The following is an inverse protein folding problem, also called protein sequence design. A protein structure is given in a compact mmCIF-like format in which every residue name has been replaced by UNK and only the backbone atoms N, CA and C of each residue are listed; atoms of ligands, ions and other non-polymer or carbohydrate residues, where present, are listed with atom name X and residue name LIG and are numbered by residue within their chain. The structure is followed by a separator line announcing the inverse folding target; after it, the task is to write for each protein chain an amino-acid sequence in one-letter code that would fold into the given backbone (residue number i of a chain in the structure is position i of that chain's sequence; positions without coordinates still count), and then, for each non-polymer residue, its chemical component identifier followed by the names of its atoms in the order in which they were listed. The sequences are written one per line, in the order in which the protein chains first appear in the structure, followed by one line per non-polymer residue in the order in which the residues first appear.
data_IF_311314111330
#
_entry.id   IF_311314111330
#
_cell.length_a   1.000
_cell.length_b   1.000
_cell.length_c   1.000
_cell.angle_alpha   90.00
_cell.angle_beta   90.00
_cell.angle_gamma   90.00
#
_symmetry.space_group_name_H-M   'P 1'
#
loop_
_entity.id
_entity.type
_entity.pdbx_description
1 polymer ?
#
# COMPACT_ATOMS: atom_id res chain seq x y z
N UNK A 1 -10.34 13.20 -4.03
CA UNK A 1 -10.00 12.99 -4.59
C UNK A 1 -8.15 13.04 -5.36
N UNK A 2 -7.95 11.95 -5.56
CA UNK A 2 -5.96 11.96 -5.83
C UNK A 2 -5.52 11.25 -6.74
N UNK A 3 -5.91 10.82 -7.91
CA UNK A 3 -5.46 10.82 -9.30
C UNK A 3 -5.51 11.62 -10.17
N UNK A 4 -4.64 12.10 -10.32
CA UNK A 4 -4.40 13.45 -11.24
C UNK A 4 -4.35 12.53 -12.44
N UNK A 5 -4.46 11.32 -12.66
CA UNK A 5 -4.63 10.38 -14.58
C UNK A 5 -5.68 11.63 -14.68
N UNK A 6 -6.96 11.96 -13.78
CA UNK A 6 -7.98 12.17 -14.43
C UNK A 6 -8.40 13.39 -15.00
N UNK A 7 -7.02 14.24 -14.91
CA UNK A 7 -6.83 15.44 -15.80
C UNK A 7 -5.65 15.50 -16.48
N UNK A 8 -5.51 14.17 -17.05
CA UNK A 8 -4.58 13.75 -17.99
C UNK A 8 -3.12 13.76 -17.68
N UNK A 9 -2.71 14.24 -16.35
CA UNK A 9 -1.37 13.76 -15.80
C UNK A 9 -0.85 12.65 -15.29
N UNK A 10 -0.28 11.94 -16.08
CA UNK A 10 0.38 10.63 -15.41
C UNK A 10 1.72 10.64 -14.26
N UNK A 11 1.84 10.57 -13.29
CA UNK A 11 3.08 10.99 -12.17
C UNK A 11 3.09 9.84 -11.56
N UNK A 12 4.82 8.73 -11.91
CA UNK A 12 5.01 8.14 -10.99
C UNK A 12 6.88 8.29 -10.55
N UNK A 13 7.31 7.68 -9.77
CA UNK A 13 8.34 7.80 -8.94
C UNK A 13 7.88 7.97 -7.57
N UNK A 14 6.93 8.24 -7.27
CA UNK A 14 6.92 9.31 -5.96
C UNK A 14 7.77 8.52 -4.66
N UNK A 15 7.91 7.18 -4.47
CA UNK A 15 8.02 6.84 -3.39
C UNK A 15 9.08 5.57 -3.67
N UNK A 16 9.75 5.09 -3.10
CA UNK A 16 10.57 4.04 -3.19
C UNK A 16 10.76 2.89 -1.94
N UNK A 17 10.83 2.37 -1.55
CA UNK A 17 10.68 1.28 -0.86
C UNK A 17 12.38 0.63 -0.34
N UNK A 18 12.64 1.10 0.62
CA UNK A 18 13.66 0.54 1.50
C UNK A 18 13.91 -0.25 2.53
N UNK A 19 14.58 -1.11 2.43
CA UNK A 19 14.68 -1.81 3.76
C UNK A 19 15.50 -1.50 5.11
N UNK A 20 15.17 -1.09 5.89
CA UNK A 20 15.79 -0.72 7.31
C UNK A 20 16.55 -1.77 7.75
N UNK A 21 18.33 -1.50 7.87
CA UNK A 21 19.35 -1.75 7.84
C UNK A 21 18.97 -2.34 9.84
N UNK A 22 18.59 -1.11 10.59
CA UNK A 22 18.50 -1.72 11.93
C UNK A 22 17.40 -2.81 12.11
N UNK A 23 16.22 -2.55 11.70
CA UNK A 23 15.03 -3.45 11.93
C UNK A 23 14.73 -4.64 11.07
N UNK A 24 15.02 -4.26 9.82
CA UNK A 24 15.17 -5.30 8.52
C UNK A 24 13.63 -5.18 7.89
N UNK A 25 12.84 -4.11 8.41
CA UNK A 25 11.75 -3.92 7.61
C UNK A 25 11.59 -3.55 5.89
N UNK A 26 10.80 -3.46 5.79
CA UNK A 26 10.77 -2.73 4.60
C UNK A 26 9.97 -1.30 4.99
N UNK A 27 10.32 -0.26 4.73
CA UNK A 27 9.93 1.17 4.74
C UNK A 27 9.42 2.01 3.33
N UNK A 28 8.24 3.03 3.36
CA UNK A 28 8.14 3.38 2.13
C UNK A 28 8.69 4.76 2.77
N UNK A 29 9.54 5.16 1.74
CA UNK A 29 9.85 6.71 1.49
C UNK A 29 9.30 7.81 0.55
N UNK A 30 8.94 8.51 0.81
CA UNK A 30 8.67 9.73 -0.64
C UNK A 30 10.20 10.15 -1.31
N UNK A 31 9.95 10.32 -2.21
CA UNK A 31 11.07 10.86 -2.93
C UNK A 31 11.10 12.11 -3.33
N UNK A 32 12.00 12.88 -3.70
CA UNK A 32 11.79 14.71 -3.25
C UNK A 32 11.23 14.55 -4.81
N UNK A 33 10.03 15.88 -4.44
CA UNK A 33 9.43 16.02 -5.53
C UNK A 33 10.48 16.37 -7.04
N UNK A 34 11.44 16.78 -7.12
CA UNK A 34 12.56 16.91 -8.50
C UNK A 34 12.73 15.14 -8.90
N UNK A 35 12.70 14.22 -8.06
CA UNK A 35 13.05 12.98 -8.86
C UNK A 35 11.68 12.59 -9.29
N UNK A 36 9.93 12.89 -9.12
CA UNK A 36 8.48 12.92 -9.92
C UNK A 36 9.13 12.94 -11.20
N UNK A 37 8.70 11.31 -11.66
CA UNK A 37 8.18 12.05 -13.35
C UNK A 37 6.93 11.95 -13.31
N UNK A 38 6.77 12.87 -14.64
CA UNK A 38 5.40 14.09 -14.57
C UNK A 38 5.13 13.62 -16.16
N UNK A 39 3.93 13.67 -16.59
CA UNK A 39 3.96 13.17 -18.37
C UNK A 39 2.74 13.75 -18.18
N UNK A 40 2.29 14.70 -19.12
CA UNK A 40 1.33 15.17 -19.70
C UNK A 40 0.52 14.08 -20.73
N UNK A 41 -0.75 13.63 -20.83
CA UNK A 41 -1.39 12.55 -21.52
C UNK A 41 -2.85 13.06 -21.85
N UNK A 42 -2.95 14.11 -21.79
CA UNK A 42 -4.35 14.81 -22.41
C UNK A 42 -5.34 13.93 -23.25
N UNK A 43 -4.93 12.79 -23.83
CA UNK A 43 -5.83 12.19 -24.24
C UNK A 43 -6.72 11.27 -23.32
N UNK A 44 -5.59 11.17 -22.16
CA UNK A 44 -6.46 10.15 -21.38
C UNK A 44 -7.29 10.98 -19.73
N UNK A 45 -7.85 12.49 -20.72
CA UNK A 45 -7.97 13.37 -19.60
C UNK A 45 -10.07 12.68 -19.80
N UNK A 46 -10.95 12.66 -18.71
CA UNK A 46 -11.62 12.51 -18.23
C UNK A 46 -12.14 12.90 -17.87
N UNK A 47 -11.99 14.05 -16.83
CA UNK A 47 -12.62 15.38 -16.15
C UNK A 47 -12.16 16.27 -16.22
N UNK A 48 -12.66 17.31 -16.93
CA UNK A 48 -12.21 18.90 -17.08
C UNK A 48 -11.38 19.14 -16.04
N UNK A 49 -9.95 20.06 -15.94
CA UNK A 49 -9.38 20.78 -14.79
C UNK A 49 -10.30 21.53 -14.29
N UNK A 50 -11.32 22.75 -14.86
CA UNK A 50 -11.93 23.84 -13.53
C UNK A 50 -12.37 23.14 -12.57
N UNK A 51 -13.46 22.08 -13.11
CA UNK A 51 -14.15 20.88 -11.97
C UNK A 51 -13.24 19.73 -11.53
N UNK A 52 -11.84 19.98 -12.22
CA UNK A 52 -11.22 19.37 -10.73
C UNK A 52 -10.83 20.15 -9.65
N UNK A 53 -10.42 21.29 -10.26
CA UNK A 53 -10.37 22.38 -8.93
C UNK A 53 -10.87 22.69 -8.43
N UNK A 54 -12.10 23.25 -8.57
CA UNK A 54 -13.28 23.22 -7.67
C UNK A 54 -13.68 21.87 -6.87
N UNK A 55 -13.40 20.87 -7.10
CA UNK A 55 -13.91 19.28 -6.45
C UNK A 55 -12.65 19.53 -4.80
N UNK A 56 -10.91 20.36 -5.48
CA UNK A 56 -10.23 19.96 -4.79
C UNK A 56 -10.09 21.33 -3.69
N UNK A 57 -11.07 22.36 -4.38
CA UNK A 57 -11.10 23.98 -3.30
C UNK A 57 -12.03 23.27 -1.95
N UNK A 58 -13.30 22.34 -2.48
CA UNK A 58 -14.10 22.11 -1.55
C UNK A 58 -13.85 20.67 -0.82
N UNK A 59 -13.12 19.83 -1.12
CA UNK A 59 -12.31 19.48 -0.47
C UNK A 59 -11.39 19.69 0.35
N UNK A 60 -10.41 20.77 0.53
CA UNK A 60 -9.86 21.43 1.40
C UNK A 60 -10.85 22.63 2.22
N UNK A 61 -11.57 23.14 2.33
CA UNK A 61 -12.71 23.42 2.93
C UNK A 61 -13.43 22.61 4.21
N UNK A 62 -13.73 21.16 3.18
CA UNK A 62 -14.31 20.17 4.25
C UNK A 62 -13.24 19.77 4.92
N UNK A 63 -11.85 19.34 4.88
CA UNK A 63 -11.09 19.09 5.76
C UNK A 63 -10.80 20.12 6.61
N UNK A 64 -10.55 21.45 6.26
CA UNK A 64 -10.33 22.53 7.24
C UNK A 64 -11.87 22.46 8.25
N UNK A 65 -12.73 22.14 8.10
CA UNK A 65 -14.10 22.30 8.96
C UNK A 65 -13.99 21.13 9.76
N UNK A 66 -13.78 19.97 9.35
CA UNK A 66 -13.95 18.51 10.26
C UNK A 66 -12.53 17.75 10.71
N UNK A 67 -11.51 19.23 10.68
CA UNK A 67 -9.96 18.62 11.22
C UNK A 67 -9.98 18.44 12.45
N UNK A 68 -10.79 18.75 13.61
CA UNK A 68 -11.40 18.15 14.66
C UNK A 68 -11.79 16.92 14.78
N UNK A 69 -13.00 16.50 14.14
CA UNK A 69 -13.22 15.63 14.53
C UNK A 69 -12.60 14.10 13.26
N UNK A 70 -12.13 14.60 12.37
CA UNK A 70 -11.23 13.76 11.99
C UNK A 70 -9.69 13.18 12.74
N UNK A 71 -9.54 14.10 13.97
CA UNK A 71 -8.40 14.10 14.52
C UNK A 71 -8.83 13.33 15.72
N UNK A 72 -9.94 13.56 16.12
CA UNK A 72 -10.60 12.62 17.49
C UNK A 72 -10.74 11.47 16.75
N UNK A 73 -11.62 10.76 15.98
CA UNK A 73 -11.54 9.42 14.70
C UNK A 73 -10.33 8.90 14.98
N UNK A 74 -9.13 9.35 14.61
CA UNK A 74 -7.84 9.29 14.38
C UNK A 74 -7.62 8.48 15.74
N UNK A 75 -7.78 9.49 16.65
CA UNK A 75 -7.23 8.63 18.19
C UNK A 75 -8.11 7.99 18.46
N UNK A 76 -9.41 8.20 18.42
CA UNK A 76 -10.22 6.78 18.87
C UNK A 76 -9.77 5.33 18.26
N UNK A 77 -9.55 5.45 17.01
CA UNK A 77 -9.52 4.31 16.10
C UNK A 77 -7.64 4.01 16.08
N UNK A 78 -6.51 4.54 16.88
CA UNK A 78 -5.63 4.24 16.95
C UNK A 78 -5.49 3.35 17.90
N UNK A 79 -5.01 2.16 18.51
CA UNK A 79 -4.96 1.26 19.22
C UNK A 79 -4.01 1.39 20.46
N UNK A 80 -4.16 1.59 21.59
CA UNK A 80 -2.92 1.32 22.18
C UNK A 80 -1.90 0.84 22.02
N UNK A 81 -0.78 1.18 22.43
CA UNK A 81 0.49 0.27 21.65
C UNK A 81 0.60 -0.97 22.71
N UNK A 82 0.21 -1.47 23.41
CA UNK A 82 0.41 -2.09 24.25
C UNK A 82 -0.43 -3.36 24.42
N UNK A 83 -1.43 -2.94 23.79
CA UNK A 83 -3.08 -3.79 23.96
C UNK A 83 -3.85 -3.65 22.95
N UNK A 84 -3.18 -3.93 21.22
CA UNK A 84 -3.88 -4.25 20.37
C UNK A 84 -4.97 -5.09 20.73
N UNK A 85 -6.22 -5.71 20.21
CA UNK A 85 -7.17 -6.17 21.05
C UNK A 85 -7.25 -7.53 19.66
N UNK A 86 -7.01 -8.38 19.81
CA UNK A 86 -7.34 -9.84 19.09
C UNK A 86 -8.14 -9.32 17.38
N UNK A 87 -7.48 -8.69 16.41
CA UNK A 87 -8.71 -8.12 15.49
C UNK A 87 -10.08 -9.70 15.15
N UNK A 88 -9.67 -11.01 15.75
CA UNK A 88 -10.54 -11.72 15.48
C UNK A 88 -10.71 -12.88 16.94
N UNK A 89 -11.69 -13.44 16.93
CA UNK A 89 -11.39 -14.82 18.37
C UNK A 89 -10.22 -15.63 17.71
N UNK A 90 -9.35 -15.63 16.04
CA UNK A 90 -8.78 -16.58 15.44
C UNK A 90 -7.54 -16.37 15.51
N UNK A 91 -7.18 -14.91 15.63
CA UNK A 91 -5.65 -14.09 15.54
C UNK A 91 -5.04 -14.55 16.08
N UNK A 92 -3.43 -14.95 15.53
CA UNK A 92 -2.32 -15.92 16.00
C UNK A 92 -2.83 -17.43 16.74
N UNK A 93 -4.10 -18.40 16.49
CA UNK A 93 -4.04 -19.36 16.65
C UNK A 93 -4.17 -20.46 15.25
N UNK A 94 -4.67 -19.66 14.79
CA UNK A 94 -4.57 -20.87 13.08
C UNK A 94 -3.60 -20.33 12.05
N UNK A 95 -3.09 -21.80 11.60
CA UNK A 95 -1.75 -21.47 10.78
C UNK A 95 -1.99 -22.50 9.73
N UNK A 96 -1.24 -22.68 8.51
CA UNK A 96 -1.29 -23.69 7.43
C UNK A 96 -0.85 -24.81 7.86
N UNK A 97 -0.71 -26.05 7.90
CA UNK A 97 -0.03 -27.23 8.11
C UNK A 97 1.20 -27.74 7.18
N UNK A 98 0.86 -26.93 5.76
CA UNK A 98 1.71 -27.45 4.61
C UNK A 98 2.52 -26.49 4.66
N UNK A 99 2.94 -24.93 4.72
CA UNK A 99 3.20 -24.23 4.73
C UNK A 99 4.11 -23.41 5.67
N UNK A 100 2.98 -23.39 6.98
CA UNK A 100 3.27 -22.60 8.60
C UNK A 100 3.13 -21.69 8.34
N UNK A 101 2.70 -20.93 7.15
CA UNK A 101 2.17 -19.64 7.20
C UNK A 101 0.57 -19.39 7.75
N UNK A 102 0.72 -17.76 8.63
CA UNK A 102 -0.55 -17.55 9.71
C UNK A 102 -1.56 -17.15 8.45
N UNK A 103 -2.92 -17.57 9.09
CA UNK A 103 -4.28 -16.76 8.88
C UNK A 103 -4.40 -15.73 8.89
N UNK A 104 -5.28 -14.82 8.06
CA UNK A 104 -5.42 -13.39 8.15
C UNK A 104 -7.16 -13.64 7.58
N UNK A 105 -8.13 -13.89 8.58
CA UNK A 105 -9.05 -13.32 8.11
C UNK A 105 -9.79 -11.85 7.19
N UNK A 106 -9.94 -12.33 6.43
CA UNK A 106 -10.43 -11.09 5.57
C UNK A 106 -11.91 -10.37 5.72
N UNK A 107 -12.05 -9.04 6.59
CA UNK A 107 -13.01 -9.14 7.11
C UNK A 107 -12.99 -7.23 6.81
N UNK A 108 -13.78 -6.53 6.51
CA UNK A 108 -13.15 -4.83 6.40
C UNK A 108 -13.01 -3.99 7.71
N UNK A 109 -12.27 -3.56 7.35
CA UNK A 109 -11.44 -2.21 7.49
C UNK A 109 -10.01 -2.46 7.40
N UNK A 110 -9.50 -1.09 6.36
CA UNK A 110 -8.14 -0.62 6.58
C UNK A 110 -7.07 -1.58 6.41
N UNK A 111 -6.57 -2.28 5.17
CA UNK A 111 -4.88 -2.00 4.71
C UNK A 111 -4.24 -2.73 5.93
N UNK A 112 -3.73 -4.49 5.22
CA UNK A 112 -2.68 -4.79 5.57
C UNK A 112 -2.56 -5.90 4.43
N UNK A 113 -2.45 -5.19 2.99
CA UNK A 113 -2.26 -6.06 2.16
C UNK A 113 -0.51 -6.29 1.76
N UNK A 114 -0.44 -7.32 3.26
CA UNK A 114 0.88 -7.99 3.38
C UNK A 114 0.71 -9.43 2.86
N UNK A 115 0.54 -9.54 1.09
CA UNK A 115 0.93 -10.79 0.81
C UNK A 115 1.99 -11.17 0.34
N UNK A 116 2.64 -11.62 1.88
CA UNK A 116 3.99 -12.53 1.88
C UNK A 116 3.79 -14.06 0.31
N UNK A 117 3.60 -13.28 -0.70
CA UNK A 117 4.47 -14.26 -1.60
C UNK A 117 5.66 -14.46 -1.48
N UNK A 118 5.99 -15.41 -0.27
CA UNK A 118 7.13 -16.47 -0.40
C UNK A 118 7.18 -16.74 -1.84
N UNK A 119 7.90 -16.64 -2.82
CA UNK A 119 8.10 -17.41 -4.60
C UNK A 119 8.38 -19.19 -3.76
N UNK A 120 7.64 -19.62 -4.58
CA UNK A 120 7.65 -20.84 -4.36
C UNK A 120 9.23 -21.45 -4.62
N UNK A 121 9.96 -22.61 -4.17
CA UNK A 121 11.19 -22.97 -4.43
C UNK A 121 11.10 -23.09 -5.53
N UNK A 122 12.08 -22.73 -6.55
CA UNK A 122 12.65 -23.13 -8.03
C UNK A 122 12.69 -25.07 -8.17
N UNK A 123 11.98 -25.46 -9.02
CA UNK A 123 12.31 -27.00 -9.15
C UNK A 123 13.87 -27.36 -9.58
N UNK A 124 14.47 -27.80 -8.66
CA UNK A 124 16.14 -28.57 -8.84
C UNK A 124 16.16 -28.72 -10.46
N UNK A 125 16.65 -28.49 -11.42
CA UNK A 125 17.29 -28.83 -12.42
C UNK A 125 17.28 -30.10 -12.36
N UNK A 126 17.31 -30.62 -13.33
CA UNK A 126 17.43 -32.31 -13.34
C UNK A 126 19.38 -31.98 -13.94
N UNK A 127 19.96 -33.22 -12.98
CA UNK A 127 21.10 -33.40 -13.73
C UNK A 127 21.22 -33.96 -15.18
N UNK A 128 22.04 -32.93 -15.58
CA UNK A 128 22.51 -33.33 -16.89
C UNK A 128 23.71 -34.41 -17.43
N UNK A 129 22.59 -35.49 -17.35
CA UNK A 129 23.41 -36.82 -18.34
C UNK A 129 24.02 -36.50 -19.44
N UNK A 130 25.40 -36.14 -19.14
CA UNK A 130 26.39 -36.46 -19.94
C UNK A 130 27.16 -37.80 -20.66
N UNK A 131 26.25 -38.85 -21.57
CA UNK A 131 26.80 -39.83 -22.20
C UNK A 131 27.84 -39.20 -22.94
N UNK A 132 28.79 -39.84 -23.21
CA UNK A 132 30.07 -40.43 -24.50
C UNK A 132 30.76 -38.81 -24.52
N UNK A 133 32.31 -39.20 -24.93
CA UNK A 133 32.64 -40.43 -25.34
C UNK A 133 33.56 -41.31 -24.55
#
# INVERSE_FOLDING_TARGET
MNNELYIGRLIWNRMRYIKDPSTGKRVSRLNPESEWIIKDVSELHIIDVQLWQAVRERQGEIAAKYANVTEAVRMHHKPPERHAPPKSLLSGLVFCGCCGGSYSLRGVAGQDLNLRLTPPPLPHAPAADGAGS
#
